data_IF_206675322503
#
_entry.id   IF_206675322503
#
_cell.length_a   1.000
_cell.length_b   1.000
_cell.length_c   1.000
_cell.angle_alpha   90.00
_cell.angle_beta   90.00
_cell.angle_gamma   90.00
#
_symmetry.space_group_name_H-M   'P 1'
#
loop_
_entity.id
_entity.type
_entity.pdbx_description
1 polymer ?
#
# COMPACT_ATOMS: atom_id res chain seq x y z
N UNK A 1 2.17 -10.96 -21.31
CA UNK A 1 3.59 -11.38 -20.65
C UNK A 1 3.83 -12.17 -19.84
N UNK A 2 3.79 -13.66 -19.18
CA UNK A 2 4.12 -14.35 -18.00
C UNK A 2 5.39 -13.88 -17.84
N UNK A 3 5.94 -12.59 -16.62
CA UNK A 3 7.00 -12.83 -16.01
C UNK A 3 7.28 -14.17 -15.52
N UNK A 4 8.62 -14.58 -16.29
CA UNK A 4 8.80 -15.87 -15.79
C UNK A 4 10.34 -15.84 -14.71
N UNK A 5 10.46 -16.80 -13.90
CA UNK A 5 12.13 -17.10 -13.26
C UNK A 5 12.70 -18.43 -13.99
N UNK A 6 13.77 -18.45 -13.92
CA UNK A 6 14.37 -20.31 -14.69
C UNK A 6 14.72 -20.91 -13.63
N UNK A 7 14.88 -22.34 -13.99
CA UNK A 7 15.63 -23.36 -13.70
C UNK A 7 14.83 -23.98 -12.09
N UNK A 8 13.91 -25.06 -12.73
CA UNK A 8 14.47 -26.53 -12.52
C UNK A 8 14.87 -27.65 -10.96
N UNK A 9 13.49 -28.33 -10.85
CA UNK A 9 13.99 -29.73 -10.89
C UNK A 9 12.89 -30.94 -10.62
N UNK A 10 12.43 -32.02 -11.23
CA UNK A 10 11.61 -32.93 -11.02
C UNK A 10 11.86 -33.77 -9.89
N UNK A 11 10.67 -34.61 -9.29
CA UNK A 11 10.95 -35.70 -8.80
C UNK A 11 9.18 -36.38 -9.02
N UNK A 12 9.50 -37.85 -9.47
CA UNK A 12 8.79 -38.58 -9.16
C UNK A 12 7.96 -39.43 -7.99
N UNK A 13 7.58 -40.03 -7.39
CA UNK A 13 6.04 -40.76 -8.12
C UNK A 13 5.04 -40.93 -6.88
N UNK A 14 3.70 -40.93 -7.29
CA UNK A 14 2.69 -42.27 -6.96
C UNK A 14 1.55 -42.15 -7.20
N UNK A 15 1.03 -43.50 -7.52
CA UNK A 15 -0.46 -43.84 -8.12
C UNK A 15 -1.63 -43.57 -7.31
N UNK A 16 -2.45 -42.29 -7.86
CA UNK A 16 -3.87 -43.25 -7.20
C UNK A 16 -4.92 -42.11 -8.29
N UNK A 17 -6.12 -42.97 -8.82
CA UNK A 17 -6.75 -42.50 -10.12
C UNK A 17 -7.35 -41.25 -9.61
N UNK A 18 -7.45 -40.38 -10.63
CA UNK A 18 -7.97 -39.55 -10.33
C UNK A 18 -8.57 -39.06 -11.96
N UNK A 19 -9.55 -38.69 -12.16
CA UNK A 19 -10.08 -38.37 -13.61
C UNK A 19 -9.60 -37.00 -14.36
N UNK A 20 -8.50 -36.89 -14.29
CA UNK A 20 -7.75 -36.16 -14.75
C UNK A 20 -8.74 -35.12 -16.30
N UNK A 21 -9.48 -34.38 -16.33
CA UNK A 21 -9.75 -33.54 -17.25
C UNK A 21 -8.51 -32.66 -17.96
N UNK A 22 -7.89 -32.93 -18.59
CA UNK A 22 -6.96 -32.20 -19.07
C UNK A 22 -7.48 -31.17 -20.02
N UNK A 23 -7.84 -29.54 -19.76
CA UNK A 23 -8.48 -29.12 -20.72
C UNK A 23 -6.98 -28.38 -21.30
N UNK A 24 -6.56 -28.80 -22.53
CA UNK A 24 -5.68 -28.41 -23.02
C UNK A 24 -6.28 -27.68 -24.60
N UNK A 25 -6.31 -25.99 -23.96
CA UNK A 25 -6.69 -25.09 -25.03
C UNK A 25 -5.07 -25.09 -26.26
N UNK A 26 -5.84 -25.13 -27.49
CA UNK A 26 -4.74 -24.48 -28.41
C UNK A 26 -4.95 -23.12 -28.49
N UNK A 27 -4.70 -22.77 -28.94
CA UNK A 27 -4.27 -20.87 -28.91
C UNK A 27 -3.08 -20.58 -30.73
N UNK A 28 -3.04 -20.46 -31.51
CA UNK A 28 -2.43 -20.36 -32.81
C UNK A 28 -2.48 -18.57 -33.13
N UNK A 29 -1.47 -18.24 -33.11
CA UNK A 29 -1.03 -16.72 -33.61
C UNK A 29 -0.39 -16.38 -34.51
N UNK A 30 -0.60 -16.13 -35.31
CA UNK A 30 0.66 -15.76 -36.59
C UNK A 30 1.46 -13.82 -35.61
N UNK A 31 2.43 -13.99 -35.49
CA UNK A 31 3.62 -13.23 -35.17
C UNK A 31 4.07 -12.49 -36.10
N UNK A 32 3.56 -11.08 -36.10
CA UNK A 32 4.28 -10.52 -37.48
C UNK A 32 5.48 -9.28 -36.40
N UNK A 33 6.73 -9.92 -35.98
CA UNK A 33 7.66 -8.80 -35.75
C UNK A 33 9.16 -8.63 -36.30
N UNK A 34 9.57 -7.88 -36.71
CA UNK A 34 11.14 -7.73 -36.94
C UNK A 34 11.67 -7.60 -35.59
N UNK A 35 10.82 -7.29 -34.25
CA UNK A 35 12.12 -7.19 -33.23
C UNK A 35 11.89 -7.70 -32.22
N UNK A 36 11.65 -9.05 -32.64
CA UNK A 36 12.27 -10.28 -31.52
C UNK A 36 11.30 -10.42 -30.09
N UNK A 37 10.33 -9.12 -30.19
CA UNK A 37 9.22 -9.27 -29.20
C UNK A 37 7.84 -9.83 -29.52
N UNK A 38 7.06 -10.89 -28.76
CA UNK A 38 6.05 -10.94 -29.16
C UNK A 38 5.03 -10.97 -27.51
N UNK A 39 3.56 -11.06 -28.26
CA UNK A 39 2.38 -11.21 -26.64
C UNK A 39 1.21 -11.72 -27.35
N UNK A 40 0.67 -12.15 -26.46
CA UNK A 40 -0.38 -13.21 -26.59
C UNK A 40 -1.26 -12.94 -25.40
N UNK A 41 -2.49 -12.81 -25.72
CA UNK A 41 -3.16 -12.55 -24.65
C UNK A 41 -4.44 -13.75 -24.83
N UNK A 42 -4.57 -14.82 -23.68
CA UNK A 42 -5.24 -15.69 -22.99
C UNK A 42 -6.60 -15.42 -23.24
N UNK A 43 -7.48 -15.91 -23.54
CA UNK A 43 -9.04 -16.13 -23.05
C UNK A 43 -9.30 -15.94 -21.60
N UNK A 44 -10.08 -15.49 -20.76
CA UNK A 44 -10.79 -15.27 -19.15
C UNK A 44 -10.36 -16.34 -18.96
N UNK A 45 -9.69 -16.97 -18.12
CA UNK A 45 -9.60 -18.50 -17.49
C UNK A 45 -10.28 -18.36 -16.08
N UNK A 46 -11.16 -19.00 -15.53
CA UNK A 46 -11.13 -18.68 -14.26
C UNK A 46 -10.27 -19.36 -13.22
N UNK A 47 -10.77 -18.66 -11.89
CA UNK A 47 -9.31 -18.80 -11.31
C UNK A 47 -9.19 -20.32 -10.64
N UNK A 48 -8.07 -20.63 -10.42
CA UNK A 48 -7.36 -22.51 -9.76
C UNK A 48 -6.09 -22.35 -10.87
N UNK A 49 -5.81 -23.91 -10.74
CA UNK A 49 -4.31 -24.33 -11.60
C UNK A 49 -3.68 -25.11 -10.82
N UNK A 50 -2.96 -25.89 -10.57
CA UNK A 50 -1.51 -25.26 -11.57
C UNK A 50 -2.25 -26.03 -12.94
N UNK A 51 -1.68 -25.05 -13.59
CA UNK A 51 -2.25 -25.13 -15.58
C UNK A 51 -0.48 -25.48 -15.82
N UNK A 52 -0.30 -25.87 -16.86
CA UNK A 52 1.26 -25.57 -17.74
C UNK A 52 0.52 -25.15 -19.42
N UNK A 53 1.66 -24.04 -19.49
CA UNK A 53 1.14 -23.76 -20.69
C UNK A 53 2.25 -23.87 -21.90
N UNK A 54 2.11 -24.43 -22.81
CA UNK A 54 2.90 -24.63 -23.84
C UNK A 54 2.78 -23.57 -24.95
N UNK A 55 3.93 -23.16 -25.57
CA UNK A 55 4.60 -22.31 -26.79
C UNK A 55 5.05 -22.82 -27.89
N UNK A 56 4.91 -23.32 -28.62
CA UNK A 56 4.88 -23.64 -29.56
C UNK A 56 5.14 -22.66 -31.10
N UNK A 57 6.78 -22.39 -31.56
CA UNK A 57 6.99 -21.52 -32.89
C UNK A 57 7.75 -22.28 -33.62
N UNK A 58 6.81 -22.34 -34.85
CA UNK A 58 7.51 -22.86 -35.91
C UNK A 58 8.43 -22.33 -36.66
N UNK A 59 9.04 -22.62 -37.64
CA UNK A 59 10.29 -22.28 -38.51
C UNK A 59 10.17 -23.09 -39.81
N UNK A 60 9.98 -22.03 -40.87
CA UNK A 60 10.46 -22.10 -42.16
C UNK A 60 11.29 -22.43 -42.22
N UNK A 61 12.10 -23.51 -42.82
CA UNK A 61 13.30 -24.09 -43.51
C UNK A 61 14.41 -24.26 -42.33
N UNK A 62 14.26 -24.14 -41.17
CA UNK A 62 15.09 -24.57 -40.15
C UNK A 62 14.94 -25.47 -39.15
N UNK A 63 16.04 -26.36 -39.06
CA UNK A 63 16.07 -27.58 -38.13
C UNK A 63 16.57 -27.33 -36.61
N UNK A 64 16.27 -27.87 -35.27
CA UNK A 64 14.84 -28.16 -35.69
C UNK A 64 13.32 -27.12 -36.51
N UNK A 65 12.57 -27.21 -36.89
CA UNK A 65 11.33 -26.90 -37.44
C UNK A 65 10.70 -26.20 -36.38
N UNK A 66 10.50 -26.31 -35.40
CA UNK A 66 9.80 -25.64 -34.13
C UNK A 66 11.11 -25.51 -32.82
N UNK A 67 10.48 -24.24 -32.57
CA UNK A 67 10.87 -24.19 -30.47
C UNK A 67 9.43 -24.45 -29.87
N UNK A 68 10.06 -24.97 -28.81
CA UNK A 68 8.85 -25.26 -27.35
C UNK A 68 9.69 -24.50 -26.54
N UNK A 69 8.44 -23.76 -25.47
CA UNK A 69 8.53 -23.65 -24.31
C UNK A 69 7.65 -23.49 -23.78
N UNK A 70 7.61 -24.32 -22.35
CA UNK A 70 6.63 -24.63 -21.27
C UNK A 70 6.57 -23.44 -19.93
N UNK A 71 5.65 -23.37 -19.43
CA UNK A 71 5.30 -22.75 -18.24
C UNK A 71 4.68 -23.68 -17.64
N UNK A 72 5.35 -24.37 -16.21
CA UNK A 72 4.43 -24.72 -15.42
C UNK A 72 4.60 -23.97 -14.04
N UNK A 73 3.16 -25.03 -13.12
CA UNK A 73 2.78 -24.61 -12.00
C UNK A 73 1.73 -23.00 -11.80
N UNK A 74 1.29 -22.69 -13.44
CA UNK A 74 0.36 -21.44 -13.71
C UNK A 74 -0.78 -21.11 -12.45
N UNK A 75 -0.57 -20.51 -11.87
CA UNK A 75 -1.97 -20.07 -11.22
C UNK A 75 -2.72 -18.97 -12.02
N UNK A 76 -4.08 -19.19 -12.12
CA UNK A 76 -4.71 -17.87 -12.12
C UNK A 76 -5.93 -17.43 -11.18
N UNK A 77 -5.73 -15.96 -11.36
CA UNK A 77 -5.92 -15.68 -10.26
C UNK A 77 -6.17 -13.81 -9.92
N UNK A 78 -5.85 -13.05 -8.50
CA UNK A 78 -5.79 -11.89 -8.48
C UNK A 78 -4.01 -11.57 -7.74
N UNK A 79 -3.66 -10.45 -8.64
CA UNK A 79 -2.49 -9.89 -8.85
C UNK A 79 -2.59 -8.73 -8.17
N UNK A 80 -1.62 -8.75 -6.90
CA UNK A 80 -1.47 -7.04 -6.34
C UNK A 80 0.06 -7.04 -6.42
N UNK A 81 0.58 -5.32 -6.88
CA UNK A 81 1.59 -4.75 -6.61
C UNK A 81 1.74 -4.46 -4.83
N UNK A 82 2.84 -4.60 -4.53
CA UNK A 82 2.79 -4.22 -2.98
C UNK A 82 4.08 -2.77 -3.53
N UNK A 83 4.13 -1.87 -3.39
CA UNK A 83 5.22 -0.69 -3.25
C UNK A 83 5.25 0.59 -2.09
N UNK A 84 5.92 0.91 -2.57
CA UNK A 84 6.27 2.08 -1.38
C UNK A 84 7.99 1.87 -0.69
N UNK A 85 8.02 2.60 -0.04
CA UNK A 85 9.22 2.36 1.12
C UNK A 85 9.90 1.58 1.97
N UNK A 86 10.49 1.76 2.84
CA UNK A 86 10.61 1.05 3.95
C UNK A 86 9.63 -0.06 4.65
N UNK A 87 8.66 0.88 5.10
CA UNK A 87 7.87 0.23 5.92
C UNK A 87 6.77 -0.83 4.65
N UNK A 88 6.59 -0.47 3.22
CA UNK A 88 6.82 -1.77 2.88
C UNK A 88 7.66 -2.93 2.36
N UNK A 89 8.90 -2.78 2.43
CA UNK A 89 9.70 -2.96 2.47
C UNK A 89 10.21 -4.04 3.33
N UNK A 90 9.23 -3.58 4.94
CA UNK A 90 9.69 -4.68 5.94
C UNK A 90 9.70 -5.98 5.93
N UNK A 91 10.27 -7.07 6.42
CA UNK A 91 10.48 -8.26 6.18
C UNK A 91 8.92 -9.13 7.00
N UNK A 92 8.68 -10.15 6.69
CA UNK A 92 7.95 -10.78 7.82
C UNK A 92 9.04 -11.14 9.47
N UNK A 93 10.19 -11.79 8.67
CA UNK A 93 11.25 -12.01 9.68
C UNK A 93 11.23 -10.55 10.80
N UNK A 94 10.84 -9.59 10.69
CA UNK A 94 10.83 -8.59 11.28
C UNK A 94 9.71 -8.33 12.75
N UNK A 95 8.83 -8.58 12.27
CA UNK A 95 6.94 -8.12 12.32
C UNK A 95 7.06 -9.17 14.05
N UNK A 96 6.07 -8.90 14.46
CA UNK A 96 5.68 -10.13 15.42
C UNK A 96 5.47 -11.20 15.21
N UNK A 97 5.65 -11.53 16.10
CA UNK A 97 4.77 -13.88 15.80
C UNK A 97 5.78 -14.11 14.52
N UNK A 98 6.54 -13.90 13.90
CA UNK A 98 7.49 -13.58 13.20
C UNK A 98 7.93 -15.57 12.73
N UNK A 99 8.41 -16.03 13.64
CA UNK A 99 8.43 -17.32 13.47
C UNK A 99 7.49 -18.27 12.77
N UNK A 100 6.31 -18.30 14.07
CA UNK A 100 4.76 -18.90 14.07
C UNK A 100 4.43 -18.49 12.32
N UNK A 101 4.00 -17.04 12.23
CA UNK A 101 3.49 -16.99 10.80
C UNK A 101 4.74 -17.19 9.26
N UNK A 102 5.90 -17.52 9.58
CA UNK A 102 7.12 -17.74 8.94
C UNK A 102 6.59 -19.39 8.59
N UNK A 103 6.27 -20.12 9.63
CA UNK A 103 5.76 -21.53 9.24
C UNK A 103 4.51 -21.93 9.26
N UNK A 104 3.54 -21.03 9.33
CA UNK A 104 1.82 -21.27 8.67
C UNK A 104 2.47 -20.76 7.52
N UNK A 105 3.09 -19.77 6.72
CA UNK A 105 2.98 -20.01 5.17
C UNK A 105 2.71 -21.28 4.48
N UNK A 106 3.42 -22.06 4.76
CA UNK A 106 3.23 -23.63 4.14
C UNK A 106 1.67 -23.92 3.83
N UNK A 107 0.80 -23.64 4.43
CA UNK A 107 -0.74 -23.36 4.61
C UNK A 107 -1.75 -22.97 3.48
N UNK A 108 -0.53 -22.07 2.92
CA UNK A 108 -0.80 -21.26 1.53
C UNK A 108 -0.47 -21.50 0.03
N UNK A 109 -0.48 -22.72 0.05
CA UNK A 109 0.07 -23.37 -1.41
C UNK A 109 -0.47 -22.46 -2.50
N UNK A 110 -1.71 -21.78 -2.95
CA UNK A 110 -1.94 -21.11 -3.60
C UNK A 110 -1.72 -19.91 -3.70
N UNK A 111 -1.13 -19.39 -3.12
CA UNK A 111 -0.80 -17.98 -3.00
C UNK A 111 1.05 -18.07 -3.55
N UNK A 112 1.31 -16.96 -4.32
CA UNK A 112 2.34 -16.68 -5.31
C UNK A 112 3.09 -15.19 -4.98
N UNK A 113 4.03 -15.40 -4.63
CA UNK A 113 5.27 -14.35 -4.28
C UNK A 113 6.30 -13.99 -5.47
N UNK A 114 6.47 -12.82 -5.36
CA UNK A 114 7.84 -12.26 -6.28
C UNK A 114 8.26 -10.70 -5.32
N UNK A 115 9.22 -10.76 -5.40
CA UNK A 115 9.98 -9.81 -5.01
C UNK A 115 10.98 -8.75 -6.28
N UNK A 116 10.58 -7.29 -6.52
CA UNK A 116 11.48 -6.84 -7.57
C UNK A 116 12.86 -6.85 -7.16
N UNK A 117 14.11 -6.98 -7.24
CA UNK A 117 15.51 -6.20 -7.22
C UNK A 117 15.59 -4.81 -6.99
N UNK A 118 16.33 -3.96 -5.75
CA UNK A 118 16.56 -2.95 -5.42
C UNK A 118 17.28 -2.05 -6.93
N UNK A 119 16.84 -1.71 -7.85
CA UNK A 119 17.72 -0.91 -9.36
C UNK A 119 17.24 0.09 -9.50
N UNK A 120 17.61 0.91 -9.39
CA UNK A 120 17.35 2.71 -10.24
C UNK A 120 17.37 2.78 -11.37
N UNK A 121 17.15 3.51 -12.43
CA UNK A 121 17.52 4.13 -13.73
C UNK A 121 16.83 5.37 -14.04
N UNK A 122 18.24 6.65 -14.85
CA UNK A 122 17.87 7.13 -15.28
C UNK A 122 16.46 7.35 -16.24
N UNK A 123 16.62 5.85 -17.02
CA UNK A 123 15.50 6.10 -18.20
C UNK A 123 14.57 4.58 -17.53
N UNK A 124 13.28 4.62 -18.39
CA UNK A 124 12.38 3.56 -18.59
C UNK A 124 13.28 2.29 -18.67
N UNK A 125 12.98 0.96 -18.00
CA UNK A 125 13.58 0.11 -18.12
C UNK A 125 12.29 -0.84 -18.78
N UNK A 126 12.83 -1.68 -20.08
CA UNK A 126 11.74 -2.76 -20.53
C UNK A 126 11.75 -3.95 -19.75
N UNK A 127 12.78 -4.32 -19.11
CA UNK A 127 12.62 -5.85 -18.31
C UNK A 127 13.11 -5.63 -16.83
N UNK A 128 12.89 -6.15 -16.21
CA UNK A 128 13.33 -5.75 -14.27
C UNK A 128 14.88 -6.34 -14.58
N UNK A 129 16.06 -5.46 -14.53
CA UNK A 129 17.10 -6.09 -14.11
C UNK A 129 17.43 -6.83 -13.18
N UNK A 130 16.87 -6.55 -12.02
CA UNK A 130 16.99 -8.12 -11.12
C UNK A 130 15.93 -8.34 -10.55
N UNK A 131 15.65 -9.36 -10.15
CA UNK A 131 14.56 -10.30 -9.58
C UNK A 131 15.40 -10.89 -7.88
N UNK A 132 15.04 -10.21 -6.74
CA UNK A 132 15.45 -10.89 -5.37
C UNK A 132 15.00 -12.13 -5.04
N UNK A 133 13.34 -12.00 -5.56
CA UNK A 133 12.64 -13.10 -5.46
C UNK A 133 11.55 -13.59 -6.52
N UNK A 134 12.18 -14.83 -7.51
CA UNK A 134 11.61 -15.35 -8.72
C UNK A 134 9.94 -15.55 -7.90
N UNK A 135 8.66 -15.60 -9.19
CA UNK A 135 7.35 -15.91 -8.34
C UNK A 135 7.53 -17.41 -7.54
N UNK A 136 7.35 -17.63 -6.35
CA UNK A 136 7.73 -18.90 -5.79
C UNK A 136 6.17 -19.16 -5.41
N UNK A 137 6.10 -20.24 -4.86
CA UNK A 137 5.15 -20.59 -3.68
C UNK A 137 5.31 -20.20 -2.49
N UNK A 138 4.11 -19.70 -1.84
CA UNK A 138 4.12 -19.13 -0.56
C UNK A 138 4.42 -20.41 0.16
N UNK A 139 5.72 -20.40 1.16
CA UNK A 139 6.10 -21.66 2.34
C UNK A 139 7.14 -20.71 3.31
N UNK A 140 7.56 -21.29 4.16
CA UNK A 140 8.37 -20.95 5.41
C UNK A 140 9.78 -20.26 4.74
N UNK A 141 10.16 -21.22 3.16
CA UNK A 141 11.30 -20.48 2.59
C UNK A 141 11.51 -18.85 2.28
N UNK A 142 10.10 -18.97 1.33
CA UNK A 142 9.52 -17.93 0.47
C UNK A 142 9.57 -16.77 1.06
N UNK A 143 8.60 -16.61 2.43
CA UNK A 143 8.39 -15.35 3.49
C UNK A 143 9.28 -15.45 4.25
N UNK A 144 9.82 -16.31 4.58
CA UNK A 144 11.14 -16.34 6.17
C UNK A 144 12.41 -16.21 5.89
N UNK A 145 12.77 -15.16 4.76
CA UNK A 145 14.23 -14.71 3.94
C UNK A 145 14.59 -13.86 4.53
N UNK A 146 15.81 -13.21 3.76
CA UNK A 146 16.42 -12.24 4.52
C UNK A 146 15.80 -11.17 5.09
N UNK A 147 16.33 -10.68 5.78
CA UNK A 147 15.85 -8.94 6.53
C UNK A 147 15.51 -8.05 5.09
N UNK A 148 14.91 -7.13 5.02
CA UNK A 148 14.78 -6.16 3.65
C UNK A 148 15.03 -6.91 2.23
N UNK A 149 14.69 -7.86 2.12
CA UNK A 149 15.02 -8.18 0.81
C UNK A 149 14.54 -9.51 0.37
N UNK A 150 13.92 -10.06 1.47
CA UNK A 150 12.65 -11.04 1.27
C UNK A 150 11.13 -10.49 1.74
N UNK A 151 10.27 -11.43 1.66
CA UNK A 151 8.77 -11.02 1.26
C UNK A 151 8.72 -9.99 1.98
N UNK A 152 8.01 -9.02 2.08
CA UNK A 152 7.30 -7.97 2.43
C UNK A 152 6.07 -8.35 3.22
N UNK A 153 6.39 -7.99 4.96
CA UNK A 153 5.17 -8.37 5.88
C UNK A 153 4.15 -7.85 5.30
N UNK A 154 3.56 -6.38 4.98
CA UNK A 154 2.50 -6.03 4.80
C UNK A 154 1.86 -6.49 3.98
N UNK A 155 2.55 -6.36 2.89
CA UNK A 155 2.04 -7.73 1.35
C UNK A 155 1.80 -9.07 1.41
N UNK A 156 2.69 -9.69 2.61
CA UNK A 156 2.07 -10.84 3.19
C UNK A 156 0.79 -10.89 3.87
N UNK A 157 0.63 -10.49 4.73
CA UNK A 157 -0.36 -10.01 5.37
C UNK A 157 -1.75 -10.02 5.05
N UNK A 158 -1.54 -9.06 3.74
CA UNK A 158 -2.70 -8.44 3.21
C UNK A 158 -3.18 -9.49 2.22
N UNK A 159 -2.06 -10.49 1.59
CA UNK A 159 -2.98 -11.21 0.72
C UNK A 159 -3.15 -12.16 1.37
N UNK A 160 -2.61 -12.77 2.24
CA UNK A 160 -2.62 -14.02 3.03
C UNK A 160 -4.41 -13.58 3.67
N UNK A 161 -4.91 -12.80 4.42
CA UNK A 161 -5.84 -12.22 5.00
C UNK A 161 -7.26 -12.06 3.79
N UNK A 162 -7.02 -12.01 2.94
CA UNK A 162 -7.71 -11.97 1.29
C UNK A 162 -7.83 -13.42 1.02
N UNK A 163 -7.06 -14.18 0.79
CA UNK A 163 -6.86 -15.48 0.54
C UNK A 163 -7.53 -15.95 1.23
N UNK A 164 -7.65 -15.74 2.91
CA UNK A 164 -8.57 -16.71 3.90
C UNK A 164 -10.16 -16.58 3.75
N UNK A 165 -10.79 -15.58 3.10
CA UNK A 165 -11.49 -15.17 2.82
C UNK A 165 -12.20 -15.30 1.62
N UNK A 166 -11.26 -15.22 0.30
CA UNK A 166 -11.64 -15.75 -1.40
C UNK A 166 -11.48 -16.63 -1.46
N UNK A 167 -10.35 -17.78 -0.91
CA UNK A 167 -10.47 -18.94 -1.36
C UNK A 167 -10.35 -19.28 -2.36
N UNK A 168 -9.76 -18.86 -3.56
CA UNK A 168 -8.97 -18.49 -4.66
C UNK A 168 -7.25 -18.43 -5.00
N UNK A 169 -6.36 -18.43 -6.01
CA UNK A 169 -5.00 -18.10 -6.28
C UNK A 169 -4.51 -16.51 -6.12
N UNK A 170 -3.82 -15.80 -5.32
CA UNK A 170 -3.55 -14.48 -5.07
C UNK A 170 -1.58 -14.39 -5.46
N UNK A 171 -1.71 -14.04 -6.11
CA UNK A 171 0.08 -13.53 -6.49
C UNK A 171 0.02 -11.82 -6.18
N UNK A 172 1.31 -12.23 -5.22
CA UNK A 172 1.99 -10.11 -4.78
C UNK A 172 3.19 -10.51 -5.44
N UNK A 173 2.96 -9.22 -5.84
CA UNK A 173 4.63 -8.68 -6.30
C UNK A 173 5.36 -7.43 -5.62
N UNK A 174 5.95 -7.53 -4.98
CA UNK A 174 7.32 -6.59 -3.87
C UNK A 174 7.98 -5.68 -4.72
N UNK A 175 7.16 -4.65 -4.99
CA UNK A 175 8.32 -3.66 -5.86
C UNK A 175 8.41 -2.19 -4.57
N UNK A 176 9.56 -2.23 -3.67
CA UNK A 176 9.61 -1.68 -2.36
C UNK A 176 11.23 -1.40 -2.31
N UNK A 177 11.37 0.33 -1.81
CA UNK A 177 13.01 0.64 -1.74
C UNK A 177 12.83 1.88 -0.65
N UNK A 178 13.31 1.23 0.70
CA UNK A 178 13.88 1.97 1.87
C UNK A 178 14.20 3.58 1.59
N UNK A 179 13.50 4.50 2.53
CA UNK A 179 14.11 5.84 2.64
C UNK A 179 13.54 6.83 1.18
N UNK A 180 12.99 6.42 0.14
CA UNK A 180 12.46 7.14 -1.00
C UNK A 180 11.46 7.69 -0.80
N UNK A 181 11.70 9.06 -1.70
CA UNK A 181 10.07 9.84 -1.39
C UNK A 181 9.40 9.96 -2.44
N UNK A 182 8.23 10.16 -2.86
CA UNK A 182 7.19 9.62 -4.17
C UNK A 182 7.73 10.33 -5.25
N UNK A 183 8.42 11.29 -5.09
CA UNK A 183 8.80 11.78 -6.78
C UNK A 183 9.99 10.80 -7.18
N UNK A 184 10.53 9.74 -6.15
CA UNK A 184 11.27 8.70 -7.02
C UNK A 184 10.55 7.31 -7.97
N UNK A 185 9.01 7.31 -7.34
CA UNK A 185 7.77 6.71 -8.03
C UNK A 185 6.86 7.04 -8.75
N UNK A 186 7.25 8.61 -8.89
CA UNK A 186 6.13 9.33 -9.87
C UNK A 186 7.17 9.32 -11.32
N UNK A 187 6.19 9.24 -12.42
CA UNK A 187 6.64 9.38 -13.64
C UNK A 187 7.04 10.73 -14.01
N UNK A 188 7.62 10.95 -14.98
CA UNK A 188 8.34 12.46 -15.39
C UNK A 188 7.13 13.07 -15.75
N UNK A 189 6.04 12.76 -16.16
CA UNK A 189 5.01 13.46 -16.39
C UNK A 189 4.01 13.65 -15.16
N UNK A 190 3.94 13.25 -14.16
CA UNK A 190 3.46 13.58 -12.81
C UNK A 190 4.17 14.49 -12.15
N UNK A 191 5.22 14.83 -11.84
CA UNK A 191 6.59 15.54 -11.99
C UNK A 191 6.28 16.99 -12.20
N UNK A 192 6.82 16.78 -13.94
CA UNK A 192 5.77 18.10 -14.66
C UNK A 192 4.77 18.81 -14.38
N UNK A 193 3.68 17.42 -14.28
CA UNK A 193 2.22 18.30 -13.95
C UNK A 193 2.28 19.07 -12.56
N UNK A 194 3.06 18.42 -11.60
CA UNK A 194 3.07 19.09 -9.92
C UNK A 194 4.22 20.19 -9.93
N UNK A 195 4.39 20.51 -11.33
CA UNK A 195 5.63 21.88 -11.52
C UNK A 195 6.94 21.35 -10.12
N UNK A 196 6.83 19.67 -9.86
CA UNK A 196 7.89 19.48 -9.43
C UNK A 196 9.68 19.85 -10.24
N UNK A 197 9.79 21.28 -9.95
CA UNK A 197 11.17 21.22 -10.69
C UNK A 197 12.70 21.37 -9.89
N UNK A 198 13.05 20.04 -9.88
CA UNK A 198 13.87 19.51 -8.82
C UNK A 198 15.10 20.98 -8.42
N UNK A 199 15.09 20.67 -7.00
CA UNK A 199 16.32 20.28 -6.12
C UNK A 199 16.13 20.11 -4.42
N UNK A 200 15.54 18.38 -4.13
CA UNK A 200 15.55 18.14 -3.38
C UNK A 200 17.08 18.19 -2.69
N UNK A 201 17.25 18.82 -1.90
CA UNK A 201 18.14 19.00 -0.87
C UNK A 201 19.01 18.02 -0.55
N UNK A 202 19.99 17.48 -1.46
CA UNK A 202 20.65 16.38 -1.20
C UNK A 202 20.61 15.85 0.53
N UNK A 203 20.14 14.96 1.34
CA UNK A 203 19.88 14.79 2.65
C UNK A 203 21.29 14.04 2.67
N UNK A 204 22.32 14.94 3.03
CA UNK A 204 23.70 15.04 3.86
C UNK A 204 23.99 14.22 5.07
N UNK A 205 23.86 12.60 4.75
CA UNK A 205 24.28 12.04 5.69
C UNK A 205 23.64 10.25 5.49
N UNK A 206 24.05 9.60 4.98
CA UNK A 206 23.92 8.40 5.09
C UNK A 206 24.13 8.06 6.25
N UNK A 207 22.71 7.02 6.98
CA UNK A 207 22.99 6.33 8.34
C UNK A 207 23.94 4.92 7.72
N UNK A 208 25.23 5.14 8.64
CA UNK A 208 26.78 4.14 8.07
C UNK A 208 25.90 2.63 8.59
N UNK A 209 24.89 1.89 8.69
CA UNK A 209 24.40 0.75 8.96
C UNK A 209 23.99 -0.13 8.03
N UNK A 210 23.39 0.70 6.91
CA UNK A 210 22.75 -0.22 5.19
C UNK A 210 23.46 0.00 4.13
N UNK A 211 23.37 -0.95 3.06
CA UNK A 211 23.94 -0.70 1.59
C UNK A 211 23.41 0.69 1.12
N UNK A 212 23.37 1.54 1.20
CA UNK A 212 22.33 2.73 1.10
C UNK A 212 22.83 3.61 -0.36
N UNK A 213 22.93 2.99 -1.42
CA UNK A 213 22.70 3.62 -2.56
C UNK A 213 21.47 2.85 -3.51
N UNK A 214 20.69 3.53 -3.93
CA UNK A 214 20.36 3.20 -5.26
C UNK A 214 21.04 2.27 -6.07
N UNK A 215 21.46 1.53 -6.43
CA UNK A 215 22.24 0.75 -7.01
C UNK A 215 21.88 1.04 -8.46
N UNK A 216 22.94 1.76 -9.38
CA UNK A 216 23.01 2.50 -10.49
C UNK A 216 21.91 3.77 -10.64
N UNK A 217 22.27 5.21 -10.08
CA UNK A 217 22.18 6.26 -10.46
C UNK A 217 23.18 6.79 -10.70
N UNK A 218 23.42 7.61 -11.71
CA UNK A 218 24.99 8.04 -12.06
C UNK A 218 24.72 9.73 -12.04
N UNK A 219 23.20 10.21 -12.12
CA UNK A 219 22.76 11.63 -12.03
C UNK A 219 22.90 12.63 -10.43
N UNK A 220 22.62 13.79 -10.53
CA UNK A 220 22.51 14.47 -9.50
C UNK A 220 20.85 14.44 -9.03
N UNK A 221 19.73 13.74 -10.29
CA UNK A 221 18.72 13.74 -10.14
C UNK A 221 18.21 12.77 -9.56
N UNK A 222 17.35 12.61 -9.05
CA UNK A 222 16.96 10.58 -8.55
C UNK A 222 15.41 10.76 -8.62
N UNK A 223 14.87 11.98 -9.38
CA UNK A 223 13.43 11.74 -10.08
C UNK A 223 12.83 10.57 -10.79
N UNK A 224 11.99 10.27 -10.50
CA UNK A 224 11.46 8.81 -11.56
C UNK A 224 12.53 7.66 -11.72
N UNK A 225 13.40 7.69 -10.63
CA UNK A 225 14.48 6.76 -10.97
C UNK A 225 13.72 5.23 -10.94
N UNK A 226 13.20 5.18 -9.69
CA UNK A 226 12.72 3.71 -9.43
C UNK A 226 11.12 3.55 -9.97
N UNK A 227 10.26 4.69 -10.71
CA UNK A 227 9.40 4.28 -11.79
C UNK A 227 9.97 3.27 -12.41
N UNK A 228 11.39 4.24 -12.88
CA UNK A 228 11.74 3.87 -14.48
C UNK A 228 12.04 2.27 -14.38
N UNK A 229 13.05 1.96 -13.57
CA UNK A 229 13.11 0.65 -13.08
C UNK A 229 12.59 -0.36 -12.12
N UNK A 230 11.77 -0.63 -11.64
CA UNK A 230 10.81 -1.05 -10.55
C UNK A 230 9.34 -0.94 -10.95
N UNK A 231 9.26 0.18 -11.31
CA UNK A 231 7.70 -0.18 -12.08
C UNK A 231 7.14 0.06 -13.56
N UNK A 232 7.99 0.43 -14.04
CA UNK A 232 7.98 0.49 -15.84
C UNK A 232 7.79 -0.65 -15.95
N UNK A 233 8.45 -1.71 -15.93
CA UNK A 233 8.81 -2.85 -16.45
C UNK A 233 8.21 -4.23 -16.06
N UNK A 234 7.16 -3.75 -15.25
CA UNK A 234 5.93 -4.46 -14.81
C UNK A 234 4.64 -3.89 -14.91
N UNK A 235 4.61 -3.31 -15.97
CA UNK A 235 3.72 -2.80 -16.66
C UNK A 235 2.81 -3.32 -17.69
N UNK A 236 3.52 -4.53 -18.18
CA UNK A 236 2.89 -5.32 -18.82
C UNK A 236 2.42 -7.09 -18.76
N UNK A 237 2.22 -6.94 -17.32
CA UNK A 237 1.81 -7.32 -15.76
C UNK A 237 0.19 -7.25 -16.02
N UNK A 238 -0.95 -7.98 -15.88
CA UNK A 238 -2.20 -8.16 -15.56
C UNK A 238 -2.32 -7.84 -14.18
N UNK A 239 -2.72 -7.07 -14.12
CA UNK A 239 -3.06 -7.11 -12.02
C UNK A 239 -4.74 -6.22 -11.49
N UNK A 240 -4.74 -7.07 -10.40
CA UNK A 240 -6.15 -6.55 -9.64
C UNK A 240 -5.99 -5.28 -9.24
N UNK A 241 -5.16 -4.96 -8.39
CA UNK A 241 -4.52 -3.64 -8.02
C UNK A 241 -3.43 -3.62 -7.44
N UNK A 242 -3.02 -1.82 -6.78
CA UNK A 242 -1.84 -2.04 -6.13
C UNK A 242 -1.72 -1.38 -4.58
N UNK A 243 -1.54 -1.59 -3.61
CA UNK A 243 -0.85 -1.24 -2.47
C UNK A 243 0.39 -0.10 -2.37
N UNK A 244 -0.20 0.40 -1.50
CA UNK A 244 1.31 1.59 -1.41
C UNK A 244 1.69 2.19 0.22
N UNK A 245 2.89 1.95 0.67
CA UNK A 245 3.00 2.16 1.83
C UNK A 245 4.49 3.49 2.34
N UNK A 246 4.00 4.55 1.57
CA UNK A 246 5.33 5.25 1.85
C UNK A 246 4.44 7.21 2.22
N UNK A 247 5.38 8.03 3.18
CA UNK A 247 5.35 9.22 3.20
C UNK A 247 5.91 9.70 4.26
N UNK A 248 6.83 8.67 4.74
CA UNK A 248 7.40 9.20 5.81
C UNK A 248 8.63 10.36 5.58
N UNK A 249 9.31 9.71 4.06
CA UNK A 249 10.66 10.36 3.30
C UNK A 249 9.69 11.96 2.62
N UNK A 250 8.92 11.77 2.57
CA UNK A 250 8.67 13.51 2.28
C UNK A 250 7.69 14.46 3.02
N UNK A 251 8.09 14.25 4.58
CA UNK A 251 7.29 14.73 5.92
C UNK A 251 8.22 15.85 6.17
N UNK A 252 9.18 16.60 5.34
CA UNK A 252 9.75 17.57 5.44
C UNK A 252 9.22 18.73 4.51
N UNK A 253 8.64 18.00 3.98
CA UNK A 253 8.12 18.70 2.53
C UNK A 253 6.67 18.38 2.06
N UNK A 254 5.91 18.27 2.78
CA UNK A 254 4.55 17.73 2.70
C UNK A 254 3.41 18.44 1.66
N UNK A 255 3.54 19.38 1.31
CA UNK A 255 2.54 19.89 0.69
C UNK A 255 2.77 19.77 -0.79
N UNK A 256 4.05 18.97 -1.70
CA UNK A 256 4.15 18.62 -2.80
C UNK A 256 3.27 17.13 -2.85
N UNK A 257 3.08 16.46 -1.91
CA UNK A 257 2.41 15.15 -1.67
C UNK A 257 0.81 15.30 -2.40
N UNK A 258 0.22 16.42 -1.74
CA UNK A 258 -0.89 16.66 -2.31
C UNK A 258 -1.58 16.54 -3.78
N UNK A 259 -0.23 16.62 -4.43
CA UNK A 259 -0.71 16.58 -6.07
C UNK A 259 -0.25 15.61 -6.31
N UNK A 260 1.26 15.37 -5.71
CA UNK A 260 1.75 14.07 -6.47
C UNK A 260 1.68 12.67 -5.99
N UNK A 261 0.63 12.51 -5.08
CA UNK A 261 -0.08 10.95 -4.45
C UNK A 261 -1.32 10.99 -5.58
N UNK A 262 -2.22 11.69 -5.67
CA UNK A 262 -3.27 11.58 -6.57
C UNK A 262 -2.93 11.38 -8.16
N UNK A 263 -1.93 12.32 -8.62
CA UNK A 263 -1.14 12.10 -9.65
C UNK A 263 -0.80 10.92 -10.17
N UNK A 264 0.10 10.49 -9.13
CA UNK A 264 0.66 8.93 -9.22
C UNK A 264 -0.33 8.03 -9.58
N UNK A 265 -1.20 7.70 -8.98
CA UNK A 265 -2.32 6.95 -9.18
C UNK A 265 -2.95 6.76 -10.20
N UNK A 266 -3.07 7.76 -10.58
CA UNK A 266 -3.78 8.20 -12.41
C UNK A 266 -2.66 7.65 -13.60
N UNK A 267 -1.57 8.54 -12.91
CA UNK A 267 -0.45 7.75 -14.01
C UNK A 267 0.12 6.55 -14.14
N UNK A 268 -0.01 5.58 -12.89
CA UNK A 268 -0.15 3.83 -12.51
C UNK A 268 -1.10 3.06 -13.65
N UNK A 269 -2.64 3.73 -12.82
CA UNK A 269 -3.71 3.27 -14.29
C UNK A 269 -3.41 3.14 -14.99
N UNK A 270 -3.21 4.41 -15.89
CA UNK A 270 -3.18 4.81 -17.05
C UNK A 270 -2.31 3.86 -17.63
N UNK A 271 -0.63 3.67 -17.73
CA UNK A 271 0.42 3.10 -17.73
C UNK A 271 0.24 1.83 -17.62
N UNK A 272 -0.59 0.93 -16.73
CA UNK A 272 -0.55 -0.76 -16.52
C UNK A 272 -1.86 -1.07 -17.61
N UNK A 273 -2.66 -0.01 -17.74
CA UNK A 273 -4.18 0.02 -19.12
C UNK A 273 -3.14 -0.31 -20.37
N UNK A 274 -2.50 1.17 -20.74
CA UNK A 274 -1.47 0.81 -21.63
C UNK A 274 -0.97 -0.38 -21.98
N UNK A 275 -0.05 -0.50 -20.61
CA UNK A 275 1.11 -1.79 -20.79
C UNK A 275 0.18 -2.94 -20.84
N UNK A 276 -0.66 -3.65 -20.40
CA UNK A 276 -1.61 -4.60 -20.83
C UNK A 276 -2.63 -5.04 -22.12
N UNK A 277 -2.11 -3.95 -22.72
CA UNK A 277 -3.26 -3.59 -24.10
C UNK A 277 -4.45 -3.73 -23.55
N UNK A 278 -5.00 -3.15 -22.25
CA UNK A 278 -6.20 -2.23 -21.64
C UNK A 278 -6.95 -4.10 -20.99
N UNK A 279 -5.83 -4.91 -20.54
CA UNK A 279 -6.27 -6.31 -19.96
C UNK A 279 -6.31 -5.81 -18.03
N UNK A 280 -6.02 -4.60 -17.61
CA UNK A 280 -5.70 -4.34 -16.91
C UNK A 280 -7.14 -3.28 -16.52
N UNK A 281 -8.11 -3.20 -15.23
CA UNK A 281 -8.73 -2.26 -15.55
C UNK A 281 -8.62 -0.61 -15.16
N UNK A 282 -8.37 0.07 -16.19
CA UNK A 282 -7.98 1.49 -16.10
C UNK A 282 -8.68 2.31 -14.50
N UNK A 283 -9.46 1.98 -14.04
CA UNK A 283 -9.80 1.96 -12.40
C UNK A 283 -9.24 1.47 -11.60
N UNK A 284 -8.46 0.24 -11.54
CA UNK A 284 -7.98 -1.03 -10.76
C UNK A 284 -8.22 0.21 -9.35
N UNK A 285 -8.52 -1.08 -8.26
CA UNK A 285 -8.47 -0.32 -7.12
C UNK A 285 -7.07 -0.16 -6.23
N UNK A 286 -6.98 0.68 -5.75
CA UNK A 286 -5.74 1.43 -5.00
C UNK A 286 -5.57 1.86 -3.82
N UNK A 287 -5.00 0.70 -2.87
CA UNK A 287 -4.92 0.61 -1.72
C UNK A 287 -3.62 1.51 -0.86
N UNK A 288 -3.89 2.47 0.26
CA UNK A 288 -2.58 2.89 1.10
C UNK A 288 -2.85 2.82 2.12
N UNK A 289 -1.64 2.94 3.14
CA UNK A 289 -1.33 2.90 4.34
C UNK A 289 -0.93 4.21 4.66
N UNK A 290 -2.22 4.99 5.69
CA UNK A 290 -1.79 6.07 6.21
C UNK A 290 -0.59 6.07 7.30
N UNK A 291 0.71 7.14 7.10
CA UNK A 291 1.99 6.42 7.73
C UNK A 291 1.65 6.76 9.27
N UNK A 292 2.58 6.03 10.11
CA UNK A 292 2.13 5.90 11.07
C UNK A 292 3.78 7.20 12.31
N UNK A 293 3.45 6.85 13.28
CA UNK A 293 4.17 7.80 14.06
C UNK A 293 5.85 7.60 14.48
N UNK A 294 6.54 8.76 14.35
CA UNK A 294 8.00 8.34 14.78
C UNK A 294 8.92 8.94 15.87
N UNK A 295 8.55 10.07 16.55
CA UNK A 295 9.26 10.93 17.46
C UNK A 295 8.16 11.31 18.58
N UNK A 296 8.20 10.62 19.57
CA UNK A 296 7.23 10.87 20.64
C UNK A 296 7.09 12.66 21.07
N UNK A 297 5.90 13.31 20.64
CA UNK A 297 6.36 14.79 21.66
C UNK A 297 6.89 15.65 20.95
N UNK A 298 6.82 15.00 19.43
CA UNK A 298 7.18 16.28 17.94
C UNK A 298 6.08 17.50 18.21
N UNK A 299 6.79 18.57 17.95
CA UNK A 299 6.14 19.72 17.64
C UNK A 299 5.80 19.80 16.00
N UNK A 300 6.65 19.28 15.06
CA UNK A 300 6.51 19.15 13.92
C UNK A 300 5.39 18.77 12.97
N UNK A 301 4.70 19.68 12.32
CA UNK A 301 3.04 18.98 11.47
C UNK A 301 3.44 18.34 10.12
N UNK A 302 4.81 17.92 9.73
CA UNK A 302 4.86 16.88 8.64
C UNK A 302 4.17 16.04 8.54
N UNK A 303 4.20 15.14 9.58
CA UNK A 303 3.82 13.86 9.18
C UNK A 303 2.19 13.81 9.82
N UNK A 304 1.66 14.36 10.58
CA UNK A 304 0.01 14.84 10.39
C UNK A 304 -0.62 15.67 8.77
N UNK A 305 0.30 16.36 8.28
CA UNK A 305 0.03 16.38 7.23
C UNK A 305 0.48 15.93 5.66
N UNK A 306 1.57 15.09 6.31
CA UNK A 306 1.45 13.98 5.01
C UNK A 306 0.04 13.14 5.32
N UNK A 307 -0.60 12.87 6.53
CA UNK A 307 -1.51 11.96 6.61
C UNK A 307 -2.60 12.79 5.97
N UNK A 308 -2.87 13.93 6.21
CA UNK A 308 -4.19 14.86 5.31
C UNK A 308 -3.84 14.62 3.95
N UNK A 309 -2.76 14.45 3.06
CA UNK A 309 -2.32 15.15 1.95
C UNK A 309 -2.73 13.64 1.11
N UNK A 310 -2.51 12.14 2.28
CA UNK A 310 -2.69 10.96 1.56
C UNK A 310 -4.13 10.81 1.19
N UNK A 311 -4.52 11.73 2.04
CA UNK A 311 -6.35 11.60 1.38
C UNK A 311 -6.98 12.84 0.26
N UNK A 312 -5.78 13.72 -0.32
CA UNK A 312 -6.13 14.67 -1.33
C UNK A 312 -6.54 15.66 -0.08
N UNK A 313 -6.49 15.65 0.77
CA UNK A 313 -7.13 16.80 1.76
C UNK A 313 -8.59 16.51 2.11
N UNK A 314 -9.00 15.18 1.71
CA UNK A 314 -10.54 15.43 2.44
C UNK A 314 -10.46 14.80 3.90
N UNK A 315 -9.99 13.88 4.07
CA UNK A 315 -9.64 12.72 5.61
C UNK A 315 -10.23 11.81 5.39
N UNK A 316 -10.58 11.37 4.18
CA UNK A 316 -10.98 9.87 4.34
C UNK A 316 -10.80 9.77 2.57
N UNK A 317 -11.05 8.13 2.08
CA UNK A 317 -11.27 7.35 0.88
C UNK A 317 -12.11 6.84 1.05
N UNK A 318 -12.69 6.42 -0.21
CA UNK A 318 -12.76 6.80 -1.43
C UNK A 318 -13.46 8.50 -1.33
N UNK A 319 -13.23 8.92 -2.37
CA UNK A 319 -13.32 10.60 -2.69
C UNK A 319 -13.55 10.73 -4.23
N UNK A 320 -13.87 12.39 -4.24
CA UNK A 320 -13.95 12.60 -5.68
C UNK A 320 -12.75 13.32 -6.51
N UNK A 321 -11.61 12.94 -5.50
CA UNK A 321 -10.21 13.34 -6.69
C UNK A 321 -9.80 11.78 -6.31
N UNK A 322 -9.90 10.44 -5.35
CA UNK A 322 -9.51 9.36 -5.29
C UNK A 322 -10.36 8.44 -5.06
N UNK A 323 -11.16 7.88 -6.64
CA UNK A 323 -11.70 7.27 -6.73
C UNK A 323 -11.09 5.39 -6.70
N UNK A 324 -11.92 4.68 -6.01
CA UNK A 324 -11.92 3.12 -6.06
C UNK A 324 -10.11 3.20 -5.43
N UNK A 325 -9.78 3.95 -3.91
CA UNK A 325 -9.12 4.17 -3.40
C UNK A 325 -9.28 3.98 -1.57
N UNK A 326 -8.74 3.35 -1.41
CA UNK A 326 -8.89 2.67 0.12
C UNK A 326 -7.64 2.52 0.94
N UNK A 327 -7.72 2.90 2.26
CA UNK A 327 -6.86 3.42 3.18
C UNK A 327 -7.37 2.40 4.61
N UNK A 328 -6.31 1.88 5.39
CA UNK A 328 -6.02 1.93 6.35
C UNK A 328 -4.97 2.41 7.56
N UNK A 329 -5.59 3.03 8.71
CA UNK A 329 -4.69 3.82 9.58
C UNK A 329 -3.81 2.99 10.24
N UNK A 330 -2.40 3.50 10.62
CA UNK A 330 -1.40 3.02 11.55
C UNK A 330 -0.41 4.07 12.71
N UNK A 331 -1.43 5.18 12.34
CA UNK A 331 -1.13 6.06 13.78
C UNK A 331 -1.00 5.81 14.84
N UNK A 332 -1.44 5.02 15.43
CA UNK A 332 -1.89 3.72 16.26
C UNK A 332 -0.74 2.81 16.82
N UNK A 333 0.10 2.50 15.71
CA UNK A 333 0.69 0.92 16.27
C UNK A 333 2.27 1.63 15.67
N UNK A 334 2.77 2.27 15.86
CA UNK A 334 4.15 2.63 16.46
C UNK A 334 4.36 2.50 17.90
N UNK A 335 5.58 2.50 17.89
CA UNK A 335 6.26 2.14 19.36
C UNK A 335 7.37 2.52 19.72
N UNK A 336 7.38 3.18 20.75
CA UNK A 336 9.45 3.96 21.23
C UNK A 336 10.52 2.89 21.14
N UNK A 337 9.84 1.90 21.82
CA UNK A 337 11.05 0.36 21.82
C UNK A 337 11.08 -0.78 20.67
N UNK A 338 10.68 -0.33 19.65
CA UNK A 338 11.28 -1.04 18.64
C UNK A 338 12.25 -1.28 18.30
N UNK A 339 13.49 -2.17 18.10
CA UNK A 339 14.73 -2.48 17.66
C UNK A 339 15.08 -1.75 16.13
N UNK A 340 13.72 -1.70 15.34
CA UNK A 340 13.96 -1.14 13.84
C UNK A 340 13.81 0.33 13.86
N UNK A 341 13.82 1.18 14.93
CA UNK A 341 13.81 2.17 15.14
C UNK A 341 12.35 3.08 15.23
N UNK A 342 11.50 3.50 15.43
CA UNK A 342 10.32 3.90 15.81
C UNK A 342 9.15 4.39 15.08
N UNK A 343 9.62 5.05 13.57
CA UNK A 343 9.40 4.79 12.26
C UNK A 343 8.91 3.12 11.65
N UNK A 344 9.65 2.41 12.27
CA UNK A 344 9.13 1.38 11.49
C UNK A 344 8.32 0.66 12.92
N UNK A 345 7.14 0.24 12.31
CA UNK A 345 5.87 -0.74 13.29
C UNK A 345 6.07 -1.67 12.96
N UNK A 346 6.27 -2.39 14.09
CA UNK A 346 6.35 -3.93 13.88
C UNK A 346 5.10 -5.10 13.74
N UNK A 347 4.06 -4.36 14.01
CA UNK A 347 2.34 -5.08 13.96
C UNK A 347 1.94 -5.06 12.63
N UNK A 348 2.75 -5.67 11.56
CA UNK A 348 2.33 -5.48 10.02
C UNK A 348 1.38 -6.56 10.03
N UNK A 349 0.52 -7.60 11.01
CA UNK A 349 -0.22 -8.09 11.01
C UNK A 349 -1.43 -7.47 10.78
N UNK A 350 -1.74 -6.48 11.95
CA UNK A 350 -2.52 -5.59 11.95
C UNK A 350 -3.13 -4.39 11.22
N UNK A 351 -2.17 -4.44 10.70
CA UNK A 351 -1.53 -3.46 9.55
C UNK A 351 -2.76 -4.60 8.25
N UNK A 352 -2.12 -5.25 7.87
CA UNK A 352 -2.16 -6.11 6.61
C UNK A 352 -3.64 -6.56 7.08
N UNK A 353 -4.30 -6.83 8.42
CA UNK A 353 -5.70 -7.05 8.30
C UNK A 353 -6.21 -6.00 8.24
N UNK A 354 -6.28 -4.40 8.59
CA UNK A 354 -6.90 -3.45 8.32
C UNK A 354 -7.19 -3.22 6.85
N UNK A 355 -6.02 -3.43 6.07
CA UNK A 355 -6.04 -2.73 4.70
C UNK A 355 -6.50 -3.66 3.80
N UNK A 356 -6.84 -5.35 4.23
CA UNK A 356 -7.07 -6.46 3.46
C UNK A 356 -8.91 -5.94 3.97
N UNK A 357 -9.28 -5.73 4.87
CA UNK A 357 -10.52 -5.34 5.10
C UNK A 357 -11.38 -4.42 4.21
N UNK A 358 -10.41 -3.16 3.80
CA UNK A 358 -10.56 -2.37 3.53
C UNK A 358 -10.92 -2.59 2.10
N UNK A 359 -9.45 -3.54 1.23
CA UNK A 359 -9.84 -3.80 0.19
C UNK A 359 -10.82 -4.77 -0.37
N UNK A 360 -11.34 -5.65 0.48
CA UNK A 360 -13.03 -6.30 0.25
C UNK A 360 -14.24 -5.34 0.65
N UNK A 361 -13.75 -4.14 1.19
CA UNK A 361 -15.34 -3.71 0.80
C UNK A 361 -14.87 -2.73 -0.49
N UNK A 362 -14.09 -2.15 -0.81
CA UNK A 362 -13.68 -1.12 -2.02
C UNK A 362 -13.36 -2.24 -3.32
N UNK A 363 -12.46 -2.83 -3.18
CA UNK A 363 -11.88 -3.49 -4.41
C UNK A 363 -13.18 -4.90 -4.91
N UNK A 364 -13.63 -5.30 -4.00
CA UNK A 364 -14.73 -6.72 -4.10
C UNK A 364 -15.90 -6.25 -3.61
N UNK A 365 -16.13 -5.38 -3.51
CA UNK A 365 -17.60 -4.57 -2.98
C UNK A 365 -18.48 -5.82 -1.64
N UNK A 366 -17.80 -5.67 -0.91
CA UNK A 366 -17.97 -6.70 0.41
C UNK A 366 -18.93 -5.72 1.31
N UNK A 367 -20.07 -5.67 1.36
CA UNK A 367 -21.22 -4.15 2.09
C UNK A 367 -21.81 -5.21 3.19
N UNK A 368 -20.80 -6.25 3.92
CA UNK A 368 -20.97 -6.74 5.04
C UNK A 368 -20.20 -6.04 6.00
N UNK A 369 -19.11 -5.84 5.99
CA UNK A 369 -17.62 -5.23 6.35
C UNK A 369 -17.56 -4.24 6.94
N UNK A 370 -17.38 -3.70 8.11
CA UNK A 370 -16.64 -2.65 8.64
C UNK A 370 -15.52 -2.77 8.55
N UNK A 371 -15.21 -1.36 7.72
CA UNK A 371 -13.69 -0.91 7.71
C UNK A 371 -13.13 0.27 7.65
N UNK A 372 -14.05 1.24 7.72
CA UNK A 372 -13.59 2.48 8.32
C UNK A 372 -13.83 2.43 9.59
N UNK A 373 -12.77 3.74 10.28
CA UNK A 373 -13.00 3.92 11.68
C UNK A 373 -14.13 5.61 11.83
N UNK A 374 -14.51 5.47 12.79
CA UNK A 374 -15.60 6.42 13.00
C UNK A 374 -15.53 7.94 12.74
N UNK A 375 -16.41 8.32 11.41
CA UNK A 375 -16.16 9.26 10.56
C UNK A 375 -17.08 10.76 10.87
N UNK A 376 -16.66 11.80 11.40
CA UNK A 376 -17.70 13.13 12.06
C UNK A 376 -18.50 13.18 11.11
N UNK A 377 -19.94 13.49 11.65
CA UNK A 377 -20.70 13.95 10.54
C UNK A 377 -21.21 14.99 10.65
N UNK A 378 -21.23 15.92 12.11
CA UNK A 378 -21.49 17.36 12.48
C UNK A 378 -21.15 17.63 13.51
N UNK A 379 -20.90 18.97 13.70
CA UNK A 379 -20.28 19.44 14.93
C UNK A 379 -21.90 20.63 15.27
N UNK A 380 -21.84 20.02 17.38
CA UNK A 380 -22.67 21.31 17.49
C UNK A 380 -21.73 21.86 18.74
N UNK A 381 -21.83 23.74 18.18
CA UNK A 381 -21.40 24.11 19.04
C UNK A 381 -22.18 24.44 20.64
N UNK A 382 -21.41 24.36 21.68
CA UNK A 382 -21.84 24.75 23.00
C UNK A 382 -21.18 25.93 23.40
N UNK A 383 -21.81 26.62 24.75
CA UNK A 383 -21.27 27.97 25.35
C UNK A 383 -19.57 27.81 25.95
N UNK A 384 -19.22 26.47 25.82
CA UNK A 384 -18.05 25.64 26.53
C UNK A 384 -17.41 24.47 26.10
N UNK A 385 -18.19 24.11 25.39
CA UNK A 385 -17.61 22.61 24.76
C UNK A 385 -18.33 22.53 23.78
N UNK A 386 -17.67 21.83 22.71
CA UNK A 386 -18.19 21.19 20.79
C UNK A 386 -18.37 19.75 21.26
N UNK A 387 -19.68 19.43 20.49
CA UNK A 387 -20.20 17.91 20.47
C UNK A 387 -19.96 17.50 19.42
N UNK A 388 -19.00 16.68 18.92
CA UNK A 388 -18.50 15.82 17.40
C UNK A 388 -19.75 14.82 17.61
N UNK A 389 -20.57 14.74 16.54
CA UNK A 389 -21.54 13.88 16.70
C UNK A 389 -20.80 12.84 15.06
N UNK A 390 -21.00 11.55 15.34
CA UNK A 390 -20.55 10.50 14.62
C UNK A 390 -21.31 9.88 13.58
N UNK A 391 -21.14 9.60 12.32
CA UNK A 391 -22.44 8.97 11.68
C UNK A 391 -22.87 7.65 12.40
N UNK A 392 -24.10 7.35 11.70
CA UNK A 392 -24.76 5.94 12.33
C UNK A 392 -23.48 4.40 11.98
N UNK A 393 -23.15 4.90 10.91
CA UNK A 393 -21.80 3.28 11.06
C UNK A 393 -21.16 3.67 11.59
N UNK A 394 -20.64 4.37 12.62
CA UNK A 394 -19.59 4.45 13.82
C UNK A 394 -20.31 3.31 14.58
N UNK A 395 -21.25 3.38 15.07
CA UNK A 395 -21.36 2.52 15.89
C UNK A 395 -21.56 3.31 17.14
N UNK A 396 -21.36 2.36 18.63
CA UNK A 396 -20.58 3.17 19.47
C UNK A 396 -19.02 3.69 19.97
N UNK A 397 -18.83 4.85 20.11
CA UNK A 397 -17.45 5.33 20.20
C UNK A 397 -17.20 4.66 21.60
N UNK A 398 -15.41 3.97 21.87
CA UNK A 398 -14.69 4.07 22.51
C UNK A 398 -14.11 5.09 23.03
N UNK A 399 -14.09 5.08 24.13
CA UNK A 399 -12.86 6.77 24.25
C UNK A 399 -11.93 5.91 25.26
N UNK A 400 -10.71 5.76 24.88
CA UNK A 400 -9.67 5.30 25.60
C UNK A 400 -8.86 6.22 26.18
N UNK A 401 -9.19 7.60 25.97
CA UNK A 401 -8.13 8.72 26.61
C UNK A 401 -8.55 9.62 26.39
N UNK A 402 -8.64 11.39 27.15
CA UNK A 402 -9.15 12.45 26.94
C UNK A 402 -8.55 13.40 26.15
N UNK A 403 -7.50 13.17 25.38
CA UNK A 403 -6.79 14.30 24.70
C UNK A 403 -6.66 13.68 23.29
N UNK A 404 -5.89 14.16 22.39
CA UNK A 404 -6.28 14.19 21.04
C UNK A 404 -6.44 15.08 19.88
N UNK A 405 -7.91 15.85 21.19
CA UNK A 405 -8.85 16.80 20.14
C UNK A 405 -8.01 18.47 20.19
N UNK A 406 -8.21 19.20 19.00
CA UNK A 406 -7.54 20.31 19.31
C UNK A 406 -8.55 21.75 18.60
N UNK A 407 -8.71 22.87 19.11
CA UNK A 407 -9.30 23.64 18.62
C UNK A 407 -8.75 24.75 18.32
N UNK A 408 -9.07 25.49 17.04
CA UNK A 408 -8.71 26.76 16.51
C UNK A 408 -9.39 27.89 17.21
N UNK A 409 -8.58 28.85 17.80
CA UNK A 409 -8.96 29.65 19.18
C UNK A 409 -8.76 31.06 18.35
N UNK A 410 -9.34 31.88 16.96
CA UNK A 410 -9.17 32.70 16.38
C UNK A 410 -9.98 33.89 17.10
N UNK A 411 -9.42 35.04 16.60
CA UNK A 411 -9.78 36.78 17.12
C UNK A 411 -10.59 36.97 16.01
N UNK A 412 -11.39 35.93 14.89
CA UNK A 412 -11.68 36.44 13.67
C UNK A 412 -13.09 35.24 13.45
N UNK A 413 -14.10 35.67 12.75
CA UNK A 413 -14.60 34.23 13.12
C UNK A 413 -14.82 33.43 11.35
N UNK A 414 -14.63 32.33 11.14
CA UNK A 414 -14.47 31.67 9.95
C UNK A 414 -12.97 31.89 9.53
N UNK A 415 -12.09 31.62 10.17
CA UNK A 415 -10.52 31.82 10.38
C UNK A 415 -10.14 30.81 10.76
N UNK A 416 -8.87 30.37 10.19
CA UNK A 416 -7.77 29.52 11.77
C UNK A 416 -6.08 29.46 10.54
N UNK A 417 -6.10 30.79 10.45
CA UNK A 417 -4.68 30.87 9.85
C UNK A 417 -3.55 31.54 11.34
N UNK A 418 -2.30 31.21 10.98
CA UNK A 418 -1.39 31.56 12.09
C UNK A 418 -1.42 33.12 12.42
N UNK A 419 -1.99 33.69 11.84
CA UNK A 419 -2.15 34.96 12.06
C UNK A 419 -2.93 35.76 12.85
N UNK A 420 -3.88 34.77 12.96
CA UNK A 420 -5.19 35.26 13.74
C UNK A 420 -5.67 34.57 14.96
N UNK A 421 -5.33 32.99 14.33
CA UNK A 421 -5.44 31.74 15.97
C UNK A 421 -4.38 30.94 16.13
N UNK A 422 -4.70 30.41 16.94
CA UNK A 422 -4.27 29.75 17.58
C UNK A 422 -4.49 28.00 17.51
N UNK A 423 -4.17 27.25 17.64
CA UNK A 423 -4.67 25.73 18.05
C UNK A 423 -4.70 25.19 19.63
N UNK A 424 -5.43 24.98 20.06
CA UNK A 424 -5.10 24.79 21.55
C UNK A 424 -5.78 23.44 22.10
N UNK A 425 -5.39 22.77 23.13
CA UNK A 425 -5.79 21.52 23.46
C UNK A 425 -7.39 21.18 24.06
N UNK A 426 -8.07 20.37 23.42
CA UNK A 426 -9.28 20.64 23.53
C UNK A 426 -9.49 19.50 24.35
N UNK A 427 -9.34 19.21 25.82
CA UNK A 427 -9.78 17.73 25.71
C UNK A 427 -10.85 17.04 25.73
N UNK A 428 -11.78 15.65 25.46
CA UNK A 428 -12.95 15.25 25.97
C UNK A 428 -13.27 15.48 27.68
N UNK A 429 -14.55 15.82 28.03
CA UNK A 429 -15.11 15.89 28.54
C UNK A 429 -16.47 14.58 29.17
N UNK A 430 -16.53 13.77 30.25
CA UNK A 430 -17.10 13.44 30.37
C UNK A 430 -18.85 13.80 30.64
N UNK A 431 -19.23 14.42 29.36
CA UNK A 431 -20.61 14.32 29.33
C UNK A 431 -21.22 12.51 28.92
N UNK A 432 -21.52 12.39 29.46
CA UNK A 432 -22.57 10.99 29.67
C UNK A 432 -23.49 11.24 29.11
N UNK A 433 -23.93 11.70 27.64
CA UNK A 433 -25.30 11.64 27.16
C UNK A 433 -25.54 9.76 27.25
N UNK A 434 -27.05 9.95 27.73
CA UNK A 434 -26.84 8.44 28.78
C UNK A 434 -27.56 7.64 27.47
N UNK A 435 -27.61 8.24 25.96
CA UNK A 435 -27.98 7.71 24.82
C UNK A 435 -27.61 8.42 23.52
N UNK A 436 -26.28 8.96 23.62
CA UNK A 436 -25.41 9.29 22.15
C UNK A 436 -23.88 8.28 22.29
N UNK A 437 -24.37 7.15 22.03
CA UNK A 437 -23.00 6.24 22.03
C UNK A 437 -22.06 6.96 20.37
N UNK A 438 -22.76 7.68 19.85
CA UNK A 438 -22.07 7.91 18.97
C UNK A 438 -21.41 9.37 18.45
N UNK A 439 -21.40 9.59 20.12
CA UNK A 439 -20.57 11.58 20.13
C UNK A 439 -19.38 11.46 20.95
N UNK A 440 -18.76 12.54 20.94
CA UNK A 440 -17.46 12.82 21.83
C UNK A 440 -17.61 14.31 22.39
N UNK A 441 -18.05 14.65 23.52
CA UNK A 441 -18.03 16.26 23.57
C UNK A 441 -16.36 16.71 24.13
N UNK A 442 -16.30 17.48 23.50
CA UNK A 442 -14.87 18.29 23.90
C UNK A 442 -14.79 19.80 24.43
N UNK A 443 -14.14 20.17 25.93
CA UNK A 443 -13.98 21.12 26.36
C UNK A 443 -13.25 22.35 25.54
N UNK A 444 -13.61 23.68 25.31
CA UNK A 444 -13.09 24.72 24.82
C UNK A 444 -13.00 25.57 25.59
N UNK A 445 -12.18 25.03 26.95
CA UNK A 445 -11.83 26.25 28.14
C UNK A 445 -10.60 26.92 27.90
N UNK A 446 -9.53 26.04 27.26
CA UNK A 446 -8.61 26.59 26.42
C UNK A 446 -8.55 27.73 25.81
N UNK A 447 -10.12 27.92 24.93
CA UNK A 447 -9.77 28.98 24.02
C UNK A 447 -10.53 30.35 24.73
N UNK A 448 -10.06 31.21 25.23
CA UNK A 448 -10.84 32.43 25.33
C UNK A 448 -11.15 33.54 24.11
N UNK A 449 -11.44 32.67 22.88
CA UNK A 449 -12.14 33.81 21.76
C UNK A 449 -12.88 33.08 21.31
N UNK A 450 -12.92 32.66 19.83
CA UNK A 450 -13.79 32.45 19.10
C UNK A 450 -13.25 30.88 18.29
N UNK A 451 -14.15 30.01 19.07
CA UNK A 451 -13.68 28.31 18.60
C UNK A 451 -14.31 28.37 16.30
N UNK A 452 -13.29 28.46 15.57
CA UNK A 452 -13.50 28.27 13.94
C UNK A 452 -13.53 26.92 14.02
N UNK A 453 -12.52 25.87 14.01
CA UNK A 453 -12.49 24.63 13.63
C UNK A 453 -11.75 23.80 14.63
N UNK A 454 -12.40 22.54 14.37
CA UNK A 454 -11.51 20.83 15.45
C UNK A 454 -10.87 20.59 14.28
N UNK A 455 -9.81 19.84 14.93
CA UNK A 455 -8.80 18.72 14.72
C UNK A 455 -8.75 18.52 15.70
N UNK A 456 -8.17 16.81 15.07
CA UNK A 456 -8.16 15.41 15.73
C UNK A 456 -6.95 14.54 15.26
N UNK A 457 -6.11 14.29 16.38
CA UNK A 457 -4.64 13.05 16.07
C UNK A 457 -3.96 13.84 15.09
N UNK A 458 -3.92 15.36 15.42
CA UNK A 458 -3.20 16.21 14.51
C UNK A 458 -1.87 16.38 14.75
N UNK A 459 -0.89 15.18 15.11
CA UNK A 459 0.37 15.23 16.01
C UNK A 459 1.20 14.19 15.24
N UNK A 460 2.38 14.55 14.92
CA UNK A 460 3.66 13.35 14.66
C UNK A 460 2.77 12.05 15.84
N UNK A 461 2.95 12.03 16.45
CA UNK A 461 2.87 10.42 17.26
C UNK A 461 1.62 11.13 18.05
N UNK A 462 0.11 10.97 17.67
CA UNK A 462 -0.56 11.07 18.14
C UNK A 462 -1.39 10.74 19.33
N UNK A 463 -0.98 9.32 19.82
CA UNK A 463 -1.58 8.50 20.73
C UNK A 463 -0.44 7.11 21.13
N UNK A 464 -0.52 6.62 22.13
CA UNK A 464 0.38 5.55 22.01
C UNK A 464 0.40 3.99 21.37
N UNK A 465 1.08 2.99 21.42
CA UNK A 465 0.47 1.54 20.67
C UNK A 465 -1.15 1.07 21.20
N UNK A 466 -1.73 1.12 20.06
CA UNK A 466 -3.41 0.57 20.44
C UNK A 466 -4.36 1.59 21.41
N UNK A 467 -3.50 3.04 21.84
CA UNK A 467 -4.49 3.75 22.69
C UNK A 467 -5.14 5.11 22.08
N UNK A 468 -5.07 5.01 21.17
CA UNK A 468 -5.50 6.29 19.78
C UNK A 468 -7.06 6.87 20.45
N UNK A 469 -7.41 8.37 21.11
CA UNK A 469 -8.16 8.53 22.16
C UNK A 469 -8.96 8.10 21.32
N UNK A 470 -10.01 7.99 20.55
CA UNK A 470 -11.11 7.67 19.94
C UNK A 470 -11.21 6.31 19.24
N UNK A 471 -12.03 5.48 19.29
CA UNK A 471 -12.08 4.10 18.41
C UNK A 471 -13.69 3.58 18.18
N UNK A 472 -14.11 3.39 17.06
CA UNK A 472 -15.34 2.33 16.86
C UNK A 472 -15.20 1.05 17.68
N UNK A 473 -16.47 0.94 18.37
CA UNK A 473 -16.77 -0.49 18.85
C UNK A 473 -17.03 -1.18 17.59
N UNK A 474 -16.12 -2.69 17.67
CA UNK A 474 -16.01 -3.30 16.27
C UNK A 474 -14.33 -3.43 15.93
N UNK A 475 -14.42 -2.16 16.23
CA UNK A 475 -12.88 -2.51 15.29
C UNK A 475 -11.70 -3.21 15.90
N UNK A 476 -11.63 -4.07 16.84
CA UNK A 476 -10.81 -4.66 17.60
C UNK A 476 -11.09 -5.86 16.91
N UNK A 477 -11.01 -6.42 15.45
CA UNK A 477 -10.89 -7.79 15.04
C UNK A 477 -9.89 -7.81 14.33
#
# INVERSE_FOLDING_TARGET
>A
MVCLPSMGQAFDSDNSSSIITSLTLFYTYEVNSDAGLWNVTLDPMKAGGPYNITAIQHFKGVTPLEAIRKLFDVMFGDVWVCSGQSNMQFTVMMGFNSTEEILAANNYPNIRLFTAGLVGSDTPLSNLDRVEQPWSVASAASVGGGMWNYFSALCWFYGRDLYDTLQYPIGLVASSFEGTPIEYWSSPDVLKKCNVNDTLPKKDKPSTDHPKHIPIVSGDNQNSVLWNAMIHPILNMTIKGAIWYQGESNADHPDSYLCLFPAMIDSWRSSWYLGTGGQTDPTFPFGFMQISGNVPGSTNLGYPEIRWHQTADYGYVPNPKMEKVFMAVAMDLWRPDSPWLTVHPQDKQDMGTRLSLAARAVAYGDKNIKFQGPFPSSLELGSSTVVVLYGPEAGHIEVRSTGGFEVCCSSVKNTCDEATAAWVEAPMVHTIHPNATNSVTVSTDNCHKIVTAVRYAWRETPCGFKMCPVYGMGSMQ
#
